data_IF_762244432628
#
_entry.id   IF_762244432628
#
_cell.length_a   1.000
_cell.length_b   1.000
_cell.length_c   1.000
_cell.angle_alpha   90.00
_cell.angle_beta   90.00
_cell.angle_gamma   90.00
#
_symmetry.space_group_name_H-M   'P 1'
#
loop_
_entity.id
_entity.type
_entity.pdbx_description
1 polymer ?
#
# COMPACT_ATOMS: atom_id res chain seq x y z
N UNK A 1 -11.18 23.76 -22.35
CA UNK A 1 -10.91 22.18 -23.29
C UNK A 1 -10.21 20.88 -22.23
N UNK A 2 -11.22 20.04 -21.71
CA UNK A 2 -10.80 19.08 -20.43
C UNK A 2 -9.51 17.94 -21.41
N UNK A 3 -8.67 17.94 -21.30
CA UNK A 3 -7.47 17.14 -21.23
C UNK A 3 -7.50 15.89 -20.65
N UNK A 4 -8.68 14.38 -21.30
CA UNK A 4 -8.87 13.42 -20.74
C UNK A 4 -7.30 13.00 -20.90
N UNK A 5 -6.95 12.20 -19.83
CA UNK A 5 -5.93 11.72 -19.48
C UNK A 5 -6.43 10.31 -19.29
N UNK A 6 -6.15 9.23 -20.31
CA UNK A 6 -6.48 8.09 -20.09
C UNK A 6 -5.94 7.34 -18.67
N UNK A 7 -6.74 6.21 -18.05
CA UNK A 7 -6.17 5.57 -16.89
C UNK A 7 -4.85 4.34 -17.42
N UNK A 8 -3.92 4.48 -16.15
CA UNK A 8 -3.01 3.24 -16.87
C UNK A 8 -3.73 1.86 -17.63
N UNK A 9 -4.26 1.49 -17.31
CA UNK A 9 -4.93 0.15 -17.37
C UNK A 9 -5.89 0.42 -19.05
N UNK A 10 -6.12 1.61 -19.44
CA UNK A 10 -6.37 2.16 -20.73
C UNK A 10 -5.43 2.31 -21.76
N UNK A 11 -4.21 2.72 -20.94
CA UNK A 11 -3.09 2.88 -21.69
C UNK A 11 -2.15 1.71 -22.19
N UNK A 12 -2.55 0.83 -20.80
CA UNK A 12 -1.91 -0.46 -21.68
C UNK A 12 -2.63 -1.34 -22.52
N UNK A 13 -4.28 -1.65 -22.55
CA UNK A 13 -4.59 -2.32 -23.43
C UNK A 13 -4.43 -0.87 -24.72
N UNK A 14 -4.30 0.01 -24.92
CA UNK A 14 -4.36 0.71 -26.28
C UNK A 14 -3.05 0.26 -26.88
N UNK A 15 -1.76 0.70 -26.32
CA UNK A 15 -0.59 0.71 -26.42
C UNK A 15 -0.51 -0.53 -26.63
N UNK A 16 -0.90 -1.66 -25.81
CA UNK A 16 -0.55 -3.26 -26.13
C UNK A 16 -1.12 -3.53 -27.55
N UNK A 17 -2.69 -3.04 -27.87
CA UNK A 17 -2.81 -3.14 -29.50
C UNK A 17 -2.30 -2.47 -30.58
N UNK A 18 -1.88 -1.73 -29.85
CA UNK A 18 -0.54 -0.77 -31.13
C UNK A 18 0.56 -1.62 -31.31
N UNK A 19 1.07 -2.02 -30.59
CA UNK A 19 2.56 -3.07 -30.27
C UNK A 19 1.95 -4.49 -31.47
N UNK A 20 0.61 -4.91 -30.94
CA UNK A 20 0.47 -6.08 -31.65
C UNK A 20 0.13 -6.51 -33.22
N UNK A 21 -0.29 -4.98 -33.54
CA UNK A 21 -0.93 -4.85 -34.94
C UNK A 21 0.82 -3.88 -35.79
N UNK A 22 1.13 -3.32 -34.84
CA UNK A 22 2.68 -3.34 -35.41
C UNK A 22 3.79 -4.53 -35.50
N UNK A 23 3.60 -5.44 -35.23
CA UNK A 23 4.35 -6.67 -35.89
C UNK A 23 3.55 -7.33 -36.33
N UNK A 24 2.26 -7.14 -36.63
CA UNK A 24 1.45 -8.01 -37.74
C UNK A 24 1.69 -7.99 -39.59
N UNK A 25 1.29 -5.57 -39.64
CA UNK A 25 1.11 -5.45 -40.47
C UNK A 25 2.68 -5.14 -41.77
N UNK A 26 3.27 -5.59 -42.73
CA UNK A 26 4.32 -5.18 -43.10
C UNK A 26 4.17 -4.29 -43.48
N UNK A 27 2.98 -3.72 -44.27
CA UNK A 27 3.24 -2.58 -44.81
C UNK A 27 3.29 -1.07 -43.64
N UNK A 28 2.52 -1.38 -42.82
CA UNK A 28 3.24 -0.70 -41.37
C UNK A 28 4.74 -0.20 -41.30
N UNK A 29 5.11 -1.45 -40.88
CA UNK A 29 6.91 -1.12 -41.02
C UNK A 29 7.60 -0.76 -41.88
N UNK A 30 6.87 -0.68 -43.09
CA UNK A 30 7.67 -0.48 -44.01
C UNK A 30 7.66 0.88 -44.44
N UNK A 31 6.36 1.66 -44.10
CA UNK A 31 6.05 3.24 -44.41
C UNK A 31 6.96 3.88 -42.91
N UNK A 32 6.95 3.08 -41.59
CA UNK A 32 7.35 3.85 -40.47
C UNK A 32 8.95 3.92 -40.68
N UNK A 33 9.28 2.61 -41.04
CA UNK A 33 10.81 2.09 -41.70
C UNK A 33 11.43 3.78 -42.13
N UNK A 34 10.82 4.23 -43.08
CA UNK A 34 11.52 5.34 -44.15
C UNK A 34 11.64 6.74 -43.13
N UNK A 35 10.82 6.55 -41.99
CA UNK A 35 10.43 7.84 -40.62
C UNK A 35 11.62 7.33 -39.50
N UNK A 36 12.52 6.50 -39.92
CA UNK A 36 13.20 6.05 -38.13
C UNK A 36 12.76 5.67 -37.47
N UNK A 37 11.08 4.79 -37.43
CA UNK A 37 10.58 3.72 -36.64
C UNK A 37 10.74 2.53 -37.40
N UNK A 38 12.33 2.06 -37.58
CA UNK A 38 12.61 0.52 -37.97
C UNK A 38 12.29 -0.74 -36.73
N UNK A 39 12.52 -2.00 -37.20
CA UNK A 39 12.10 -2.60 -36.13
C UNK A 39 13.32 -2.91 -35.25
N UNK A 40 14.09 -1.91 -34.86
CA UNK A 40 14.94 -1.82 -33.80
C UNK A 40 13.92 -0.53 -32.81
N UNK A 41 13.85 0.48 -33.52
CA UNK A 41 13.24 1.47 -32.87
C UNK A 41 11.52 1.04 -32.08
N UNK A 42 11.16 0.76 -32.98
CA UNK A 42 9.60 -0.80 -32.07
C UNK A 42 10.34 -1.07 -31.26
N UNK A 43 11.21 -2.36 -31.22
CA UNK A 43 11.09 -2.82 -30.21
C UNK A 43 11.49 -2.26 -28.74
N UNK A 44 12.48 -0.82 -29.00
CA UNK A 44 12.92 -0.26 -27.83
C UNK A 44 11.52 0.08 -27.28
N UNK A 45 10.57 0.83 -28.18
CA UNK A 45 9.24 1.13 -27.40
C UNK A 45 8.79 -0.15 -26.59
N UNK A 46 8.26 -1.23 -27.23
CA UNK A 46 8.05 -2.67 -26.96
C UNK A 46 8.42 -2.75 -25.69
N UNK A 47 9.90 -2.69 -25.57
CA UNK A 47 10.65 -2.99 -24.37
C UNK A 47 10.30 -1.72 -22.78
N UNK A 48 9.70 -0.64 -23.65
CA UNK A 48 9.10 0.09 -22.40
C UNK A 48 7.50 0.29 -22.08
N UNK A 49 6.82 -0.42 -23.12
CA UNK A 49 5.45 -1.27 -22.56
C UNK A 49 5.58 -2.32 -21.81
N UNK A 50 6.22 -3.26 -21.87
CA UNK A 50 6.84 -4.37 -21.29
C UNK A 50 7.51 -4.29 -19.62
N UNK A 51 7.76 -2.77 -19.42
CA UNK A 51 8.43 -2.34 -18.17
C UNK A 51 7.31 -1.55 -17.62
N UNK A 52 6.48 -1.02 -18.19
CA UNK A 52 5.10 -0.51 -17.64
C UNK A 52 4.23 -0.84 -17.05
N UNK A 53 3.95 -2.64 -17.96
CA UNK A 53 3.14 -3.35 -17.79
C UNK A 53 3.65 -4.04 -16.66
N UNK A 54 5.03 -4.63 -16.26
CA UNK A 54 5.53 -5.00 -15.05
C UNK A 54 5.19 -4.33 -13.63
N UNK A 55 5.59 -2.99 -14.32
CA UNK A 55 5.86 -1.77 -12.27
C UNK A 55 4.10 -1.94 -12.74
N UNK A 56 3.31 -1.51 -13.68
CA UNK A 56 1.92 -1.73 -13.33
C UNK A 56 1.30 -3.08 -12.20
N UNK A 57 1.43 -4.14 -12.73
CA UNK A 57 1.44 -5.27 -11.80
C UNK A 57 2.16 -5.46 -10.74
N UNK A 58 3.33 -5.12 -10.67
CA UNK A 58 4.35 -4.90 -9.12
C UNK A 58 3.18 -3.91 -8.20
N UNK A 59 2.87 -3.00 -8.75
CA UNK A 59 2.30 -1.67 -7.70
C UNK A 59 1.05 -1.82 -7.39
N UNK A 60 -0.26 -3.17 -8.42
CA UNK A 60 -1.34 -4.08 -7.42
C UNK A 60 -0.76 -4.97 -6.69
N UNK A 61 0.20 -5.55 -6.70
CA UNK A 61 0.49 -6.44 -5.70
C UNK A 61 1.15 -5.85 -4.39
N UNK A 62 2.06 -5.35 -4.72
CA UNK A 62 1.85 -4.27 -3.48
C UNK A 62 1.33 -3.36 -2.55
N UNK A 63 0.08 -3.28 -3.03
CA UNK A 63 -0.73 -2.13 -3.18
C UNK A 63 -1.79 -3.06 -1.98
N UNK A 64 -1.97 -4.32 -2.11
CA UNK A 64 -2.34 -5.37 -1.61
C UNK A 64 -2.06 -5.98 0.15
N UNK A 65 -0.70 -6.29 -0.16
CA UNK A 65 0.07 -6.36 1.00
C UNK A 65 -0.13 -5.27 1.33
N UNK A 66 0.24 -3.96 1.77
CA UNK A 66 0.33 -3.04 2.58
C UNK A 66 -0.65 -3.36 3.35
N UNK A 67 -2.36 -3.37 1.79
CA UNK A 67 -3.87 -3.17 2.86
C UNK A 67 -3.95 -4.49 3.79
N UNK A 68 -3.47 -5.40 3.73
CA UNK A 68 -3.54 -6.72 4.22
C UNK A 68 -2.70 -6.30 5.65
N UNK A 69 -1.24 -6.10 5.51
CA UNK A 69 -0.94 -5.76 6.38
C UNK A 69 -1.67 -4.68 7.71
N UNK A 70 -1.88 -3.49 6.61
CA UNK A 70 -2.45 -2.59 7.87
C UNK A 70 -4.02 -3.30 8.58
N UNK A 71 -4.83 -3.82 7.84
CA UNK A 71 -5.71 -4.45 8.29
C UNK A 71 -5.26 -5.43 9.38
N UNK A 72 -4.19 -6.27 9.19
CA UNK A 72 -3.56 -7.65 10.50
C UNK A 72 -3.16 -6.23 11.48
N UNK A 73 -2.60 -5.39 11.44
CA UNK A 73 -2.40 -4.42 11.99
C UNK A 73 -2.75 -3.70 12.94
N UNK A 74 -4.02 -3.57 12.47
CA UNK A 74 -5.18 -2.77 13.04
C UNK A 74 -6.27 -4.09 13.91
N UNK A 75 -6.10 -4.62 13.86
CA UNK A 75 -6.86 -5.72 14.33
C UNK A 75 -6.35 -6.36 15.44
N UNK A 76 -5.51 -6.65 15.64
CA UNK A 76 -4.23 -7.01 16.78
C UNK A 76 -3.99 -5.52 17.58
N UNK A 77 -3.66 -4.13 17.26
CA UNK A 77 -3.89 -3.67 17.90
C UNK A 77 -5.44 -3.11 18.64
N UNK A 78 -6.26 -3.04 17.72
CA UNK A 78 -7.74 -3.38 18.35
C UNK A 78 -8.09 -3.96 19.67
N UNK A 79 -8.25 -5.30 19.45
CA UNK A 79 -7.83 -6.24 19.96
C UNK A 79 -7.04 -6.08 21.85
N UNK A 80 -6.01 -5.98 21.51
CA UNK A 80 -4.80 -5.44 22.78
C UNK A 80 -5.88 -4.25 23.76
N UNK A 81 -6.29 -3.24 22.64
CA UNK A 81 -6.99 -2.00 23.11
C UNK A 81 -7.89 -2.32 23.78
N UNK A 82 -8.69 -2.85 23.49
CA UNK A 82 -9.59 -3.29 23.91
C UNK A 82 -10.20 -3.58 25.27
N UNK A 83 -8.95 -4.87 25.09
CA UNK A 83 -8.92 -5.49 26.62
C UNK A 83 -8.29 -4.96 27.51
N UNK A 84 -7.44 -3.86 27.19
CA UNK A 84 -6.79 -3.36 27.98
C UNK A 84 -8.20 -1.81 28.72
N UNK A 85 -8.45 -1.35 27.74
CA UNK A 85 -9.72 -0.60 28.12
C UNK A 85 -10.82 -1.48 29.18
N UNK A 86 -10.87 -2.55 28.92
CA UNK A 86 -11.76 -3.24 30.15
C UNK A 86 -11.37 -3.49 31.64
N UNK A 87 -9.63 -4.03 31.24
CA UNK A 87 -8.82 -3.63 32.32
C UNK A 87 -8.76 -2.55 32.91
N UNK A 88 -8.37 -1.34 32.90
CA UNK A 88 -8.32 -0.17 32.89
C UNK A 88 -9.24 0.53 34.12
N UNK A 89 -10.59 -0.12 33.42
CA UNK A 89 -11.93 0.47 33.81
C UNK A 89 -12.18 -0.63 35.14
N UNK A 90 -11.71 -1.82 35.36
CA UNK A 90 -12.19 -2.74 36.27
C UNK A 90 -11.31 -2.00 37.47
N UNK A 91 -9.48 -2.17 37.10
CA UNK A 91 -8.59 -1.96 37.69
C UNK A 91 -9.03 -0.42 38.66
N UNK A 92 -9.37 1.05 37.96
CA UNK A 92 -9.95 2.16 38.52
C UNK A 92 -11.11 1.75 39.83
N UNK A 93 -11.75 0.94 39.74
CA UNK A 93 -13.20 0.49 40.18
C UNK A 93 -12.36 -0.38 41.60
N UNK A 94 -11.36 -1.48 41.61
CA UNK A 94 -11.16 -2.24 42.43
C UNK A 94 -9.93 -1.20 43.43
N UNK A 95 -9.41 0.02 42.94
CA UNK A 95 -8.02 0.63 43.94
C UNK A 95 -9.10 2.09 43.63
N UNK A 96 -10.32 2.54 43.76
CA UNK A 96 -11.06 3.64 44.23
C UNK A 96 -10.28 4.19 45.39
N UNK A 97 -10.36 3.64 46.35
CA UNK A 97 -10.04 3.91 47.88
C UNK A 97 -8.34 3.68 47.88
N UNK A 98 -7.51 3.28 46.72
CA UNK A 98 -6.09 3.12 46.74
C UNK A 98 -5.51 4.49 46.55
N UNK A 99 -5.08 5.51 46.50
CA UNK A 99 -4.40 6.62 46.01
C UNK A 99 -2.95 5.80 45.13
N UNK A 100 -2.54 5.22 45.99
CA UNK A 100 -0.77 4.97 45.62
C UNK A 100 -0.53 3.63 44.44
N UNK A 101 -1.93 2.67 44.37
CA UNK A 101 -2.20 1.88 43.73
C UNK A 101 -2.42 2.72 42.45
N UNK A 102 -3.45 3.56 42.09
CA UNK A 102 -4.03 4.53 41.22
C UNK A 102 -2.96 5.25 40.24
N UNK A 103 -1.67 5.50 41.19
CA UNK A 103 -0.67 6.35 40.51
C UNK A 103 0.26 5.56 40.14
N UNK A 104 0.64 3.94 40.71
CA UNK A 104 1.78 3.00 40.35
C UNK A 104 1.28 2.59 38.59
N UNK A 105 -0.06 2.32 38.30
CA UNK A 105 -0.52 2.03 37.47
C UNK A 105 -1.06 2.84 36.23
N UNK A 106 -0.69 4.17 36.60
CA UNK A 106 -1.26 5.15 35.85
C UNK A 106 -2.61 5.59 35.51
N UNK A 107 -3.44 4.92 36.58
CA UNK A 107 -4.98 4.74 35.80
C UNK A 107 -5.72 6.54 36.80
N UNK A 108 -4.91 7.51 36.84
CA UNK A 108 -5.29 8.70 37.16
C UNK A 108 -5.49 9.20 35.66
N UNK A 109 -6.41 9.57 35.02
CA UNK A 109 -6.78 10.96 33.95
C UNK A 109 -7.14 9.33 33.07
N UNK A 110 -7.07 10.29 31.69
CA UNK A 110 -7.36 9.70 30.26
C UNK A 110 -6.10 8.55 29.81
N UNK A 111 -6.25 7.74 29.34
CA UNK A 111 -4.85 6.81 28.28
C UNK A 111 -5.18 7.51 27.42
N UNK A 112 -3.66 7.46 26.84
CA UNK A 112 -2.71 7.87 25.56
C UNK A 112 -3.88 7.65 24.39
N UNK A 113 -3.96 8.48 23.02
CA UNK A 113 -4.57 8.00 22.44
C UNK A 113 -3.40 7.70 21.10
N UNK A 114 -2.30 8.16 21.35
CA UNK A 114 -1.50 7.87 20.52
C UNK A 114 -0.46 6.75 20.51
N UNK A 115 -0.50 5.75 19.04
CA UNK A 115 -0.21 4.62 19.57
C UNK A 115 0.77 4.24 20.17
N UNK A 116 1.74 4.31 20.05
CA UNK A 116 3.42 4.66 20.70
C UNK A 116 2.96 4.64 22.54
N UNK A 117 2.65 6.15 22.94
CA UNK A 117 2.08 6.10 24.07
C UNK A 117 0.99 5.28 24.58
N UNK A 118 -0.03 4.69 23.82
CA UNK A 118 -0.48 3.83 24.15
C UNK A 118 -0.07 2.23 24.61
N UNK A 119 0.71 1.59 23.69
CA UNK A 119 1.53 0.81 23.50
C UNK A 119 2.36 0.29 24.84
N UNK A 120 2.79 1.21 25.05
CA UNK A 120 3.89 2.04 26.06
C UNK A 120 3.06 1.75 28.06
N UNK A 121 1.93 2.93 27.61
CA UNK A 121 1.18 2.71 28.62
C UNK A 121 0.48 1.43 29.11
N UNK A 122 -0.07 0.69 27.94
CA UNK A 122 -0.08 -1.01 28.12
C UNK A 122 0.80 -1.92 28.60
N UNK A 123 1.97 -2.01 28.22
CA UNK A 123 3.17 -2.69 28.50
C UNK A 123 3.97 -2.60 29.90
N UNK A 124 3.96 -1.03 30.44
CA UNK A 124 3.70 -1.19 31.52
C UNK A 124 2.30 -1.11 32.72
N UNK A 125 1.29 -0.64 32.28
CA UNK A 125 0.17 -1.31 33.36
C UNK A 125 0.60 -3.39 33.48
N UNK A 126 0.80 -3.69 32.13
CA UNK A 126 0.87 -5.86 32.43
C UNK A 126 1.97 -6.10 33.18
N UNK A 127 3.05 -5.55 32.89
CA UNK A 127 4.50 -5.85 33.16
C UNK A 127 4.28 -5.08 34.94
N UNK A 128 3.44 -4.39 35.46
CA UNK A 128 3.67 -3.95 36.87
C UNK A 128 2.62 -5.25 37.72
N UNK A 129 1.39 -5.53 36.99
CA UNK A 129 0.50 -6.49 37.68
C UNK A 129 1.35 -7.92 37.78
N UNK A 130 1.88 -8.33 36.56
CA UNK A 130 2.65 -9.47 36.15
C UNK A 130 4.17 -9.06 37.38
N UNK A 131 4.88 -8.37 38.13
CA UNK A 131 5.54 -8.40 39.07
C UNK A 131 4.94 -8.18 40.34
N UNK A 132 3.68 -7.44 40.30
CA UNK A 132 3.26 -7.20 42.18
C UNK A 132 2.26 -8.09 42.24
N UNK A 133 2.40 -9.56 42.63
CA UNK A 133 1.07 -9.61 43.27
C UNK A 133 -0.24 -9.19 44.00
N UNK A 134 0.16 -8.33 44.58
CA UNK A 134 -0.16 -7.21 45.38
C UNK A 134 -0.93 -6.43 45.00
N UNK A 135 -0.57 -5.99 43.65
CA UNK A 135 -2.01 -5.49 42.87
C UNK A 135 -2.61 -6.29 41.65
N UNK A 136 -2.20 -7.15 41.86
CA UNK A 136 -2.80 -8.66 40.93
C UNK A 136 -4.30 -8.88 41.36
N UNK A 137 -3.75 -9.41 42.93
CA UNK A 137 -5.07 -10.22 43.61
C UNK A 137 -6.07 -9.41 43.68
N UNK A 138 -6.27 -8.52 44.53
CA UNK A 138 -7.42 -7.40 44.06
C UNK A 138 -8.21 -7.21 43.09
N UNK A 139 -7.47 -7.56 42.20
CA UNK A 139 -7.99 -7.24 40.30
C UNK A 139 -9.24 -8.95 40.47
N UNK A 140 -8.84 -9.95 40.85
CA UNK A 140 -9.10 -11.04 40.48
C UNK A 140 -10.67 -10.80 40.96
N UNK A 141 -11.42 -10.24 41.69
CA UNK A 141 -12.37 -10.09 41.85
C UNK A 141 -13.37 -9.43 40.76
N UNK A 142 -12.96 -9.09 39.83
CA UNK A 142 -13.82 -8.74 38.53
C UNK A 142 -12.61 -9.25 37.42
N UNK A 143 -12.40 -10.49 37.86
CA UNK A 143 -11.87 -11.49 36.70
C UNK A 143 -11.16 -10.57 35.79
N UNK A 144 -9.38 -10.40 36.24
CA UNK A 144 -8.33 -10.30 35.75
C UNK A 144 -7.65 -11.31 36.70
N UNK A 145 -7.10 -11.76 36.02
CA UNK A 145 -6.55 -12.98 36.81
C UNK A 145 -4.42 -13.12 35.98
N UNK A 146 -4.01 -14.00 36.04
CA UNK A 146 -2.69 -14.31 36.00
C UNK A 146 -2.37 -14.75 34.36
N UNK A 147 -3.89 -15.26 33.95
CA UNK A 147 -3.50 -15.71 32.51
C UNK A 147 -3.96 -14.49 31.43
N UNK A 148 -4.72 -13.75 32.13
CA UNK A 148 -4.83 -12.55 31.30
C UNK A 148 -3.98 -11.40 31.02
N UNK A 149 -2.98 -11.24 32.38
CA UNK A 149 -2.22 -10.35 32.11
C UNK A 149 -0.70 -10.94 31.46
N UNK A 150 -0.68 -12.32 31.52
CA UNK A 150 0.37 -12.90 30.64
C UNK A 150 -0.09 -12.76 28.85
N UNK A 151 -1.11 -13.17 28.55
CA UNK A 151 -2.06 -13.19 27.13
C UNK A 151 -1.43 -12.16 26.45
N UNK A 152 -1.40 -10.86 27.21
CA UNK A 152 -1.65 -9.49 26.76
C UNK A 152 -0.47 -9.28 26.94
N UNK A 153 0.65 -9.42 27.51
CA UNK A 153 2.19 -9.13 27.51
C UNK A 153 2.90 -10.08 26.25
N UNK A 154 1.94 -10.96 25.80
CA UNK A 154 2.41 -11.83 24.64
C UNK A 154 1.56 -11.31 23.62
N UNK A 155 0.56 -10.54 23.58
CA UNK A 155 0.06 -9.99 22.48
C UNK A 155 0.35 -8.63 22.28
N UNK A 156 1.06 -8.02 23.21
CA UNK A 156 1.91 -6.62 22.78
C UNK A 156 3.15 -6.58 21.79
N UNK A 157 4.09 -7.44 21.77
CA UNK A 157 4.75 -7.76 20.60
C UNK A 157 4.09 -7.84 19.49
N UNK A 158 3.17 -8.94 19.31
CA UNK A 158 2.85 -9.07 18.32
C UNK A 158 2.00 -7.94 17.25
N UNK A 159 1.67 -7.29 18.00
CA UNK A 159 1.17 -5.77 17.37
C UNK A 159 2.10 -4.71 17.01
N UNK A 160 3.76 -4.81 17.35
CA UNK A 160 4.89 -4.37 17.06
C UNK A 160 5.26 -4.94 15.83
N UNK A 161 5.75 -6.27 15.93
CA UNK A 161 5.79 -7.10 14.88
C UNK A 161 4.69 -6.38 13.74
N UNK A 162 3.42 -6.81 13.76
CA UNK A 162 2.71 -6.44 12.82
C UNK A 162 2.64 -4.61 12.06
N UNK A 163 2.55 -3.86 13.10
CA UNK A 163 3.46 -2.61 12.63
C UNK A 163 4.49 -2.07 11.91
N UNK A 164 5.71 -2.81 12.38
CA UNK A 164 6.70 -3.36 11.50
C UNK A 164 6.69 -3.43 9.73
N UNK A 165 5.77 -4.97 9.84
CA UNK A 165 5.67 -5.33 8.51
C UNK A 165 4.51 -3.99 7.87
N UNK A 166 3.58 -3.37 8.56
CA UNK A 166 2.94 -2.16 7.59
C UNK A 166 3.73 -1.36 6.97
N UNK A 167 5.11 -0.88 7.88
CA UNK A 167 6.11 0.61 7.69
C UNK A 167 6.49 -0.31 6.43
N UNK A 168 6.74 -2.25 6.30
CA UNK A 168 7.71 -1.68 5.29
C UNK A 168 6.86 -2.41 3.99
N UNK A 169 5.81 -2.86 4.34
CA UNK A 169 4.81 -3.12 2.89
C UNK A 169 4.42 -1.24 2.50
N UNK A 170 4.12 -0.68 3.48
CA UNK A 170 3.92 1.26 2.75
C UNK A 170 5.06 1.47 2.06
N UNK A 171 6.20 1.29 2.42
CA UNK A 171 7.44 1.78 1.89
C UNK A 171 7.25 1.11 0.34
N UNK A 172 7.74 -0.25 0.20
CA UNK A 172 7.24 -1.07 -0.78
C UNK A 172 6.12 -0.68 -1.87
N UNK A 173 4.91 -0.33 -1.50
CA UNK A 173 3.56 0.44 -2.06
C UNK A 173 4.26 1.63 -2.56
N UNK A 174 4.56 2.57 -2.05
CA UNK A 174 4.94 3.63 -2.31
C UNK A 174 6.22 4.09 -3.42
N UNK A 175 6.95 2.99 -3.22
CA UNK A 175 8.07 2.63 -4.45
C UNK A 175 7.38 2.05 -5.19
N UNK A 176 7.19 1.01 -5.43
CA UNK A 176 6.35 0.79 -6.70
C UNK A 176 5.21 1.98 -6.99
N UNK A 177 5.12 2.49 -6.40
CA UNK A 177 3.94 3.87 -7.23
C UNK A 177 4.55 4.57 -8.11
N UNK A 178 5.66 5.02 -7.39
CA UNK A 178 6.93 6.35 -8.47
C UNK A 178 7.69 5.53 -9.74
N UNK A 179 7.78 3.94 -9.38
CA UNK A 179 8.30 3.03 -10.45
C UNK A 179 7.64 2.96 -11.60
N UNK A 180 5.97 2.59 -10.77
CA UNK A 180 5.17 2.44 -12.39
C UNK A 180 5.13 4.20 -13.20
N UNK A 181 4.87 4.82 -12.11
CA UNK A 181 4.35 6.36 -13.01
C UNK A 181 5.48 6.89 -13.71
N UNK A 182 6.81 6.99 -13.22
CA UNK A 182 8.11 6.95 -14.16
C UNK A 182 7.88 5.91 -15.54
N UNK A 183 7.55 4.83 -15.33
CA UNK A 183 7.74 4.06 -16.53
C UNK A 183 6.47 4.35 -17.45
N UNK A 184 5.10 4.38 -17.55
CA UNK A 184 3.88 5.18 -17.98
C UNK A 184 4.47 6.49 -18.37
N UNK A 185 5.22 7.33 -17.57
CA UNK A 185 5.39 8.82 -18.02
C UNK A 185 6.35 8.65 -19.09
N UNK A 186 7.24 7.33 -19.34
CA UNK A 186 8.58 7.08 -20.13
C UNK A 186 7.54 6.74 -21.62
N UNK A 187 6.75 5.81 -21.35
CA UNK A 187 5.93 5.24 -22.34
C UNK A 187 5.19 6.06 -23.26
N UNK A 188 4.60 6.90 -22.48
CA UNK A 188 3.20 7.68 -23.12
C UNK A 188 4.45 8.36 -23.46
N UNK A 189 5.67 9.07 -23.44
CA UNK A 189 6.56 9.94 -23.99
C UNK A 189 7.11 9.56 -25.32
N UNK A 190 7.42 8.01 -25.41
CA UNK A 190 7.59 7.84 -26.80
C UNK A 190 6.32 7.67 -27.46
N UNK A 191 4.98 6.91 -27.09
CA UNK A 191 4.04 6.60 -27.87
C UNK A 191 3.26 7.91 -28.38
N UNK A 192 3.58 9.14 -27.41
CA UNK A 192 3.31 10.28 -28.60
C UNK A 192 4.16 11.04 -29.57
N UNK A 193 5.46 10.56 -29.23
CA UNK A 193 6.07 10.99 -30.30
C UNK A 193 6.07 10.25 -31.79
N UNK A 194 5.55 8.58 -31.63
CA UNK A 194 5.64 7.35 -32.33
C UNK A 194 4.44 8.03 -33.00
N UNK A 195 3.56 8.31 -32.17
CA UNK A 195 1.82 8.44 -33.11
C UNK A 195 2.17 10.09 -33.96
N UNK A 196 2.99 10.50 -33.65
CA UNK A 196 2.84 12.16 -34.34
C UNK A 196 3.88 11.80 -35.78
N UNK A 197 4.64 10.86 -35.84
CA UNK A 197 5.61 10.46 -37.17
C UNK A 197 4.26 9.36 -37.70
N UNK A 198 4.02 8.51 -36.97
CA UNK A 198 2.69 7.68 -37.69
C UNK A 198 2.11 8.45 -38.58
N UNK A 199 1.71 9.38 -37.80
CA UNK A 199 0.41 10.41 -38.61
C UNK A 199 0.97 11.18 -39.69
N UNK A 200 1.98 11.78 -40.18
CA UNK A 200 2.53 12.00 -40.98
C UNK A 200 2.96 10.61 -42.10
N UNK A 201 3.67 9.65 -41.92
CA UNK A 201 4.09 8.37 -42.27
C UNK A 201 2.92 7.86 -43.18
N UNK A 202 1.83 7.99 -42.82
CA UNK A 202 0.62 7.30 -43.23
C UNK A 202 -0.55 8.51 -43.76
N UNK A 203 -0.39 9.57 -44.01
CA UNK A 203 -1.12 10.65 -44.07
C UNK A 203 -2.11 10.34 -45.27
N UNK A 204 -1.24 9.92 -46.61
CA UNK A 204 -1.99 9.00 -47.39
C UNK A 204 -2.79 7.52 -47.54
N UNK A 205 -2.57 7.08 -46.77
CA UNK A 205 -2.94 5.74 -46.17
C UNK A 205 -3.82 5.83 -44.49
N UNK A 206 -5.23 6.00 -44.26
CA UNK A 206 -6.18 6.81 -42.95
C UNK A 206 -5.93 5.00 -42.09
N UNK A 207 -6.21 4.26 -43.40
CA UNK A 207 -6.70 3.04 -42.87
C UNK A 207 -5.63 2.15 -41.64
N UNK A 208 -4.44 2.48 -42.31
CA UNK A 208 -3.68 1.98 -41.64
C UNK A 208 -2.90 2.86 -40.21
N UNK A 209 -3.45 4.22 -40.21
CA UNK A 209 -3.46 5.04 -39.29
C UNK A 209 -4.51 4.44 -38.52
N UNK A 210 -6.05 3.80 -39.15
CA UNK A 210 -6.59 3.46 -37.92
C UNK A 210 -5.54 2.27 -36.59
N UNK A 211 -5.60 1.35 -37.68
CA UNK A 211 -4.96 -0.13 -37.56
C UNK A 211 -4.12 0.48 -36.39
N UNK A 212 -3.71 1.27 -36.40
CA UNK A 212 -2.51 1.55 -34.81
C UNK A 212 -2.98 2.19 -33.83
N UNK A 213 -4.76 2.55 -33.43
CA UNK A 213 -5.52 2.39 -32.82
C UNK A 213 -5.88 3.60 -31.81
N UNK A 214 -6.87 4.09 -30.79
CA UNK A 214 -7.11 5.53 -30.55
C UNK A 214 -5.70 5.67 -29.75
N UNK A 215 -4.96 6.87 -29.98
CA UNK A 215 -4.45 7.77 -29.55
C UNK A 215 -5.23 8.39 -28.07
N UNK A 216 -4.18 8.79 -26.99
CA UNK A 216 -4.53 10.24 -26.36
C UNK A 216 -4.35 11.48 -27.36
N UNK A 217 -5.27 12.46 -27.46
CA UNK A 217 -5.44 13.85 -28.14
C UNK A 217 -5.00 14.94 -27.23
N UNK A 218 -3.54 14.83 -27.29
CA UNK A 218 -2.82 15.95 -26.12
C UNK A 218 -3.26 17.23 -26.38
#
# INVERSE_FOLDING_TARGET
MKTYYLSNEQMLQNFGAMFENLSKEGDLKTELAEYGYDDAKIAEGKALYDEARKTFDANIKETREETSASLAFQEKYQNVQKKYSTHRKKARIVFEDNEEALRQLKLKGSAARAIAAAMEEMRAFYQLLDTTPNLLTPLKQLKINEQDVKNQLQELPEVEKAYATYLQEKGESQQATRDKNKAFETLDKWVSKFHKVAKIALEDRPQLLEALGKFVRS
#
